data_IF_256940997301
#
_entry.id   IF_256940997301
#
_cell.length_a   1.000
_cell.length_b   1.000
_cell.length_c   1.000
_cell.angle_alpha   90.00
_cell.angle_beta   90.00
_cell.angle_gamma   90.00
#
_symmetry.space_group_name_H-M   'P 1'
#
loop_
_entity.id
_entity.type
_entity.pdbx_description
1 polymer ?
#
# COMPACT_ATOMS: atom_id res chain seq x y z
N UNK A 1 5.55 2.80 14.59
CA UNK A 1 6.62 3.98 13.80
C UNK A 1 6.20 4.22 12.39
N UNK A 2 6.14 5.07 11.30
CA UNK A 2 5.44 4.80 9.91
C UNK A 2 6.59 3.55 9.21
N UNK A 3 7.94 4.12 9.60
CA UNK A 3 9.13 3.06 8.59
C UNK A 3 8.98 1.70 9.37
N UNK A 4 8.53 1.34 10.12
CA UNK A 4 8.59 -0.27 9.62
C UNK A 4 6.36 -0.27 9.80
N UNK A 5 6.08 -0.60 8.32
CA UNK A 5 4.92 -0.76 7.92
C UNK A 5 4.49 -2.52 8.42
N UNK A 6 5.09 -3.04 8.23
CA UNK A 6 5.36 -4.87 8.74
C UNK A 6 4.89 -4.88 9.47
N UNK A 7 5.58 -4.26 10.86
CA UNK A 7 5.03 -4.45 11.90
C UNK A 7 3.77 -3.67 12.69
N UNK A 8 3.82 -2.48 11.95
CA UNK A 8 2.69 -1.68 12.22
C UNK A 8 1.28 -2.42 11.65
N UNK A 9 1.25 -3.05 10.41
CA UNK A 9 -0.19 -3.81 10.48
C UNK A 9 0.14 -5.50 10.73
N UNK A 10 1.22 -6.00 11.44
CA UNK A 10 0.59 -7.26 12.17
C UNK A 10 0.02 -6.93 13.47
N UNK A 11 1.13 -5.47 13.79
CA UNK A 11 -0.14 -5.14 15.52
C UNK A 11 -1.54 -5.00 14.81
N UNK A 12 -2.04 -4.06 14.52
CA UNK A 12 -3.46 -4.13 13.53
C UNK A 12 -3.96 -5.34 13.44
N UNK A 13 -3.34 -6.11 12.49
CA UNK A 13 -4.55 -7.51 12.35
C UNK A 13 -4.23 -8.04 14.17
N UNK A 14 -3.40 -7.72 14.68
CA UNK A 14 -3.55 -8.38 16.35
C UNK A 14 -4.57 -7.81 17.03
N UNK A 15 -4.73 -7.06 17.03
CA UNK A 15 -5.15 -5.79 17.93
C UNK A 15 -7.09 -6.00 17.66
N UNK A 16 -7.26 -6.06 16.30
CA UNK A 16 -8.71 -6.16 15.61
C UNK A 16 -8.99 -7.76 15.03
N UNK A 17 -8.32 -8.44 15.21
CA UNK A 17 -8.61 -9.84 14.63
C UNK A 17 -8.71 -9.90 13.34
N UNK A 18 -8.00 -9.28 12.79
CA UNK A 18 -8.00 -9.47 11.37
C UNK A 18 -6.48 -9.72 10.41
N UNK A 19 -7.07 -9.67 9.29
CA UNK A 19 -6.11 -10.56 8.05
C UNK A 19 -5.50 -9.64 6.70
N UNK A 20 -5.14 -8.06 7.53
CA UNK A 20 -5.67 -7.07 6.62
C UNK A 20 -3.98 -7.12 6.24
N UNK A 21 -2.74 -7.96 6.34
CA UNK A 21 -1.75 -7.52 5.89
C UNK A 21 -1.43 -8.91 4.58
N UNK A 22 -2.41 -9.85 4.99
CA UNK A 22 -2.59 -10.85 4.00
C UNK A 22 -3.20 -10.42 2.49
N UNK A 23 -4.53 -9.79 3.25
CA UNK A 23 -5.27 -9.15 2.15
C UNK A 23 -4.49 -8.25 1.14
N UNK A 24 -4.07 -7.17 1.88
CA UNK A 24 -2.79 -6.36 1.33
C UNK A 24 -2.00 -6.99 0.34
N UNK A 25 -1.33 -8.54 0.17
CA UNK A 25 -0.35 -8.70 0.01
C UNK A 25 -0.83 -9.41 -1.38
N UNK A 26 -2.07 -9.98 -1.55
CA UNK A 26 -2.79 -10.95 -2.25
C UNK A 26 -2.97 -9.86 -3.63
N UNK A 27 -2.30 -10.21 -4.84
CA UNK A 27 -2.04 -9.46 -6.27
C UNK A 27 -3.84 -9.48 -6.60
N UNK A 28 -4.56 -10.17 -6.39
CA UNK A 28 -5.98 -10.21 -7.04
C UNK A 28 -6.69 -8.78 -6.04
N UNK A 29 -6.31 -8.60 -5.30
CA UNK A 29 -6.93 -7.46 -4.41
C UNK A 29 -6.00 -6.44 -4.87
N UNK A 30 -5.15 -5.96 -6.46
CA UNK A 30 -4.39 -4.81 -6.83
C UNK A 30 -5.54 -4.11 -7.12
N UNK A 31 -6.17 -3.98 -7.16
CA UNK A 31 -7.41 -2.93 -8.15
C UNK A 31 -8.05 -2.60 -7.13
N UNK A 32 -8.27 -3.12 -5.89
CA UNK A 32 -8.95 -2.70 -5.03
C UNK A 32 -8.31 -1.43 -4.06
N UNK A 33 -7.15 -2.41 -3.79
CA UNK A 33 -5.94 -1.50 -3.19
C UNK A 33 -5.31 -0.58 -3.41
N UNK A 34 -5.68 0.23 -4.87
CA UNK A 34 -4.73 0.87 -6.28
C UNK A 34 -5.60 1.91 -5.66
N UNK A 35 -7.17 2.08 -5.77
CA UNK A 35 -8.71 2.65 -5.47
C UNK A 35 -7.99 3.24 -4.14
N UNK A 36 -8.03 2.29 -2.76
CA UNK A 36 -7.80 2.84 -1.78
C UNK A 36 -6.44 4.03 -1.35
N UNK A 37 -5.36 3.40 -1.94
CA UNK A 37 -4.33 3.71 -2.05
C UNK A 37 -4.43 5.19 -2.92
N UNK A 38 -5.30 5.38 -4.07
CA UNK A 38 -5.07 6.96 -4.35
C UNK A 38 -5.69 7.95 -3.70
N UNK A 39 -6.76 7.40 -2.23
CA UNK A 39 -7.74 8.49 -2.03
C UNK A 39 -7.17 8.87 -0.61
N UNK A 40 -6.21 8.08 -0.35
CA UNK A 40 -5.01 8.27 0.97
C UNK A 40 -4.20 8.86 0.61
N UNK A 41 -3.17 8.58 -0.42
CA UNK A 41 -1.73 9.12 -0.55
C UNK A 41 -1.65 10.50 -0.73
N UNK A 42 -2.73 11.50 -1.50
CA UNK A 42 -2.40 12.93 -0.85
C UNK A 42 -2.08 13.40 0.29
N UNK A 43 -2.90 12.78 1.14
CA UNK A 43 -2.82 12.83 2.26
C UNK A 43 -1.59 12.89 3.57
N UNK A 44 -0.55 12.37 2.88
CA UNK A 44 0.48 12.14 3.34
C UNK A 44 2.06 12.41 2.87
N UNK A 45 2.85 12.64 3.89
CA UNK A 45 4.21 13.14 2.57
C UNK A 45 4.53 11.81 1.80
N UNK A 46 5.18 12.08 0.77
CA UNK A 46 5.72 11.30 -0.18
C UNK A 46 7.06 10.14 -0.04
N UNK A 47 7.26 10.70 1.02
CA UNK A 47 8.55 9.71 1.52
C UNK A 47 7.52 8.84 2.18
N UNK A 48 6.69 9.17 3.22
CA UNK A 48 5.72 8.11 3.75
C UNK A 48 4.80 6.75 2.91
N UNK A 49 4.79 7.48 1.50
CA UNK A 49 3.61 6.93 0.59
C UNK A 49 5.36 6.11 0.21
N UNK A 50 6.10 6.60 0.18
CA UNK A 50 6.97 5.62 -1.03
C UNK A 50 7.40 4.14 -0.26
N UNK A 51 7.79 4.70 1.33
CA UNK A 51 7.98 3.57 2.38
C UNK A 51 6.86 2.07 2.32
N UNK A 52 5.87 2.89 2.23
CA UNK A 52 3.95 2.21 2.21
C UNK A 52 4.55 1.14 1.00
N UNK A 53 4.52 1.86 -0.37
CA UNK A 53 4.57 0.97 -1.58
C UNK A 53 5.59 0.19 -1.65
N UNK A 54 6.67 0.26 -1.07
CA UNK A 54 8.54 -0.43 -1.10
C UNK A 54 7.97 -2.11 -0.14
N UNK A 55 7.07 -1.54 0.87
CA UNK A 55 6.50 -2.45 1.89
C UNK A 55 5.86 -3.40 0.56
N UNK A 56 4.69 -2.93 0.66
CA UNK A 56 3.46 -3.33 -0.27
C UNK A 56 4.07 -4.05 -1.71
N UNK A 57 4.80 -3.81 -2.58
CA UNK A 57 5.41 -4.39 -3.54
C UNK A 57 6.59 -5.33 -3.40
N UNK A 58 6.53 -5.47 -2.04
CA UNK A 58 7.98 -6.76 -1.88
C UNK A 58 7.35 -7.73 -2.12
N UNK A 59 7.79 -8.44 -3.27
CA UNK A 59 7.67 -9.69 -4.11
C UNK A 59 5.99 -9.84 -5.02
N UNK A 60 6.00 -8.60 -5.30
CA UNK A 60 4.86 -8.67 -6.08
C UNK A 60 5.37 -8.60 -7.86
N UNK A 61 4.33 -9.13 -8.79
CA UNK A 61 4.90 -8.74 -9.92
C UNK A 61 5.12 -7.40 -10.64
N UNK A 62 5.47 -6.91 -11.83
CA UNK A 62 5.93 -5.77 -12.60
C UNK A 62 4.15 -5.02 -12.78
N UNK A 63 3.51 -5.85 -13.65
CA UNK A 63 2.38 -6.08 -13.94
C UNK A 63 1.43 -5.01 -12.76
N UNK A 64 0.75 -6.12 -11.02
CA UNK A 64 0.46 -5.49 -10.25
C UNK A 64 1.01 -4.23 -10.10
N UNK A 65 2.31 -4.05 -9.59
CA UNK A 65 2.83 -2.82 -9.12
C UNK A 65 2.55 -1.51 -10.11
N UNK A 66 2.68 -1.78 -11.38
CA UNK A 66 2.82 -1.02 -12.48
C UNK A 66 1.07 -0.24 -12.52
N UNK A 67 -0.03 -1.46 -12.12
CA UNK A 67 -1.35 -0.89 -11.65
C UNK A 67 -1.14 0.03 -10.44
N UNK A 68 -0.71 -0.57 -9.39
CA UNK A 68 -0.81 0.48 -8.09
C UNK A 68 -0.48 2.14 -8.37
N UNK A 69 1.38 1.84 -9.17
CA UNK A 69 1.79 3.11 -9.35
C UNK A 69 1.17 3.87 -10.28
N UNK A 70 0.55 3.63 -11.48
CA UNK A 70 -0.46 4.31 -12.12
C UNK A 70 -1.45 5.09 -11.94
N UNK A 71 -2.30 4.56 -11.36
CA UNK A 71 -3.54 4.92 -10.19
C UNK A 71 -3.09 6.14 -8.92
N UNK A 72 -1.64 5.56 -8.26
CA UNK A 72 -1.61 6.59 -7.07
C UNK A 72 -0.68 7.87 -7.49
N UNK A 73 -0.76 7.59 -8.85
CA UNK A 73 0.17 8.73 -8.87
C UNK A 73 -0.32 9.79 -10.17
N UNK A 74 -1.76 9.38 -10.00
CA UNK A 74 -2.41 10.28 -11.60
C UNK A 74 -2.59 11.40 -11.14
N UNK A 75 -3.12 11.93 -9.72
CA UNK A 75 -3.14 13.68 -10.05
C UNK A 75 -1.49 14.11 -9.13
N UNK A 76 -0.68 13.11 -9.30
CA UNK A 76 0.23 13.60 -8.72
C UNK A 76 1.20 15.16 -9.97
N UNK A 77 0.98 16.23 -9.18
CA UNK A 77 1.49 17.28 -10.32
C UNK A 77 3.25 17.39 -9.67
N UNK A 78 3.90 18.22 -10.45
CA UNK A 78 5.31 18.18 -10.55
C UNK A 78 5.19 19.59 -9.50
#
# INVERSE_FOLDING_TARGET
SWRDVGTSIEQMDSLYGASFGHWLKCEENVTMTSNYLYRIANDYPIDRIANALKWLFSGWTLASIAVVVRHVTIDWVD
#
